data_IF_274561184073
#
_entry.id   IF_274561184073
#
_cell.length_a   1.000
_cell.length_b   1.000
_cell.length_c   1.000
_cell.angle_alpha   90.00
_cell.angle_beta   90.00
_cell.angle_gamma   90.00
#
_symmetry.space_group_name_H-M   'P 1'
#
loop_
_entity.id
_entity.type
_entity.pdbx_description
1 polymer ?
#
# COMPACT_ATOMS: atom_id res chain seq x y z
N UNK A 1 25.19 11.22 -1.84
CA UNK A 1 25.50 10.63 -3.11
C UNK A 1 23.88 9.78 -3.19
N UNK A 2 23.55 9.19 -2.31
CA UNK A 2 22.20 8.13 -2.00
C UNK A 2 21.50 8.85 -2.83
N UNK A 3 20.90 10.26 -2.46
CA UNK A 3 19.73 11.06 -2.94
C UNK A 3 19.89 11.28 -4.43
N UNK A 4 21.06 10.98 -4.73
CA UNK A 4 21.26 11.59 -6.55
C UNK A 4 20.79 10.17 -6.92
N UNK A 5 21.04 8.60 -6.25
CA UNK A 5 20.94 7.68 -6.69
C UNK A 5 19.12 7.22 -6.91
N UNK A 6 18.66 7.72 -5.74
CA UNK A 6 16.76 7.72 -5.21
C UNK A 6 16.77 8.92 -6.74
N UNK A 7 16.92 9.45 -7.26
CA UNK A 7 16.32 10.53 -8.23
C UNK A 7 17.20 9.71 -9.66
N UNK A 8 18.02 9.20 -10.11
CA UNK A 8 18.32 8.17 -11.31
C UNK A 8 17.49 6.64 -10.94
N UNK A 9 17.12 5.88 -9.69
CA UNK A 9 15.93 4.88 -10.04
C UNK A 9 14.64 5.77 -9.83
N UNK A 10 14.16 6.46 -9.65
CA UNK A 10 12.90 7.36 -9.29
C UNK A 10 12.28 7.80 -11.37
N UNK A 11 13.76 8.48 -11.61
CA UNK A 11 13.43 8.92 -13.27
C UNK A 11 13.99 8.01 -14.24
N UNK A 12 14.26 6.77 -13.97
CA UNK A 12 14.79 5.81 -14.66
C UNK A 12 16.05 6.32 -15.53
N UNK A 13 16.74 6.90 -15.09
CA UNK A 13 17.48 7.89 -15.89
C UNK A 13 19.22 6.48 -16.03
N UNK A 14 18.74 5.07 -16.40
CA UNK A 14 19.81 4.50 -16.59
C UNK A 14 20.30 4.22 -17.71
N UNK A 15 21.81 3.51 -17.59
CA UNK A 15 22.68 3.82 -19.11
C UNK A 15 21.89 2.56 -19.92
N UNK A 16 22.73 3.05 -21.44
CA UNK A 16 21.75 2.74 -22.38
C UNK A 16 21.99 1.08 -22.58
N UNK A 17 23.38 0.93 -21.52
CA UNK A 17 23.29 -0.90 -21.35
C UNK A 17 21.89 -1.74 -20.77
N UNK A 18 22.27 -2.87 -20.86
CA UNK A 18 21.43 -3.93 -20.45
C UNK A 18 21.59 -3.74 -19.17
N UNK A 19 20.77 -3.51 -17.84
CA UNK A 19 21.27 -3.42 -16.36
C UNK A 19 20.99 -5.18 -15.83
N UNK A 20 22.42 -4.79 -15.10
CA UNK A 20 22.19 -6.90 -14.45
C UNK A 20 22.65 -6.56 -13.21
N UNK A 21 22.59 -7.61 -12.34
CA UNK A 21 22.60 -7.88 -11.27
C UNK A 21 24.12 -8.31 -11.24
N UNK A 22 24.95 -8.22 -9.74
CA UNK A 22 26.16 -8.25 -9.31
C UNK A 22 26.79 -9.67 -9.59
N UNK A 23 25.96 -11.00 -9.82
CA UNK A 23 25.57 -11.97 -9.88
C UNK A 23 25.18 -12.02 -12.03
N UNK A 24 25.07 -11.14 -12.64
CA UNK A 24 24.95 -11.52 -13.86
C UNK A 24 23.45 -11.49 -14.79
N UNK A 25 22.60 -11.63 -13.92
CA UNK A 25 21.09 -12.03 -14.40
C UNK A 25 20.88 -10.44 -14.68
N UNK A 26 19.94 -10.82 -16.27
CA UNK A 26 19.50 -9.30 -16.83
C UNK A 26 18.43 -8.83 -15.81
N UNK A 27 18.40 -7.37 -16.01
CA UNK A 27 17.10 -6.43 -14.82
C UNK A 27 16.26 -5.61 -15.92
N UNK A 28 14.87 -6.14 -16.02
CA UNK A 28 14.35 -4.66 -16.54
C UNK A 28 13.29 -4.21 -15.62
N UNK A 29 13.38 -2.85 -15.59
CA UNK A 29 12.53 -2.26 -14.80
C UNK A 29 11.26 -1.58 -15.34
N UNK A 30 9.96 -2.51 -14.84
CA UNK A 30 9.22 -1.81 -15.78
C UNK A 30 8.29 -0.92 -15.03
N UNK A 31 8.15 -0.69 -13.66
CA UNK A 31 8.14 -0.07 -12.67
C UNK A 31 9.16 0.43 -11.61
N UNK A 32 9.61 1.38 -11.46
CA UNK A 32 10.47 1.98 -9.99
C UNK A 32 9.71 2.00 -8.72
N UNK A 33 8.76 1.87 -8.49
CA UNK A 33 8.04 1.91 -7.45
C UNK A 33 7.58 3.18 -6.87
N UNK A 34 6.54 3.62 -5.94
CA UNK A 34 6.11 4.50 -5.15
C UNK A 34 7.58 4.84 -4.23
N UNK A 35 8.17 6.31 -4.22
CA UNK A 35 9.31 6.80 -3.68
C UNK A 35 9.02 7.04 -1.77
N UNK A 36 9.13 6.31 -1.24
CA UNK A 36 9.28 6.07 0.29
C UNK A 36 10.19 7.08 0.95
N UNK A 37 8.90 8.55 1.84
CA UNK A 37 9.65 9.32 2.45
C UNK A 37 9.66 9.31 3.90
N UNK A 38 9.41 7.93 4.08
CA UNK A 38 8.82 7.69 5.45
C UNK A 38 10.09 6.05 5.99
N UNK A 39 10.26 5.53 7.25
CA UNK A 39 10.82 4.86 7.47
C UNK A 39 10.50 3.24 6.70
N UNK A 40 11.23 2.55 6.59
CA UNK A 40 10.97 1.35 5.74
C UNK A 40 11.47 1.39 4.25
N UNK A 41 11.41 0.03 3.30
CA UNK A 41 12.15 0.36 1.82
C UNK A 41 12.17 1.63 1.47
N UNK A 42 12.65 1.90 0.96
CA UNK A 42 13.06 3.77 -0.19
C UNK A 42 11.88 3.50 -1.46
N UNK A 43 11.51 2.18 -1.90
CA UNK A 43 10.79 2.34 -2.83
C UNK A 43 9.73 1.55 -3.14
N UNK A 44 8.60 1.36 -3.11
CA UNK A 44 7.50 0.12 -2.63
C UNK A 44 7.11 -0.04 -3.78
N UNK A 45 6.41 -1.10 -4.26
CA UNK A 45 5.55 -1.81 -5.32
C UNK A 45 6.36 -1.62 -6.88
N UNK A 46 7.81 -1.78 -6.12
CA UNK A 46 8.37 -1.76 -7.64
C UNK A 46 8.30 -2.86 -8.70
N UNK A 47 8.05 -2.75 -10.31
CA UNK A 47 7.60 -4.55 -10.97
C UNK A 47 8.79 -4.33 -11.55
N UNK A 48 9.56 -5.35 -11.32
CA UNK A 48 11.24 -5.51 -12.27
C UNK A 48 10.86 -6.94 -13.02
N UNK A 49 11.36 -7.59 -13.63
CA UNK A 49 11.81 -8.58 -14.61
C UNK A 49 13.45 -8.89 -14.43
N UNK A 50 13.19 -10.23 -13.50
CA UNK A 50 14.69 -10.74 -12.81
C UNK A 50 14.92 -11.87 -14.10
N UNK A 51 16.14 -12.24 -14.88
CA UNK A 51 16.30 -13.60 -15.58
C UNK A 51 15.20 -13.98 -16.09
N UNK A 52 14.01 -12.65 -16.83
CA UNK A 52 13.29 -13.07 -17.36
C UNK A 52 11.37 -13.37 -16.14
N UNK A 53 11.92 -13.48 -15.10
CA UNK A 53 10.99 -13.27 -13.77
C UNK A 53 10.18 -12.28 -13.71
N UNK A 54 8.95 -12.12 -13.47
CA UNK A 54 8.38 -11.42 -12.75
C UNK A 54 8.62 -10.85 -11.36
N UNK A 55 8.98 -9.63 -10.81
CA UNK A 55 9.07 -9.48 -9.25
C UNK A 55 7.98 -8.17 -9.14
N UNK A 56 7.97 -8.74 -8.11
CA UNK A 56 7.21 -7.76 -7.66
C UNK A 56 7.21 -6.88 -5.82
N UNK A 57 7.42 -5.81 -5.75
CA UNK A 57 8.01 -5.88 -4.05
C UNK A 57 8.69 -4.43 -4.09
N UNK A 58 9.36 -4.47 -2.93
CA UNK A 58 10.57 -3.24 -2.34
C UNK A 58 11.53 -3.02 -2.98
N UNK A 59 11.75 -1.64 -3.36
CA UNK A 59 13.87 -1.68 -3.19
C UNK A 59 14.23 -1.21 -2.41
N UNK A 60 15.46 -0.84 -1.71
CA UNK A 60 16.21 -0.12 -1.02
C UNK A 60 17.51 0.07 -1.89
N UNK A 61 18.13 1.59 -1.66
CA UNK A 61 19.45 1.96 -2.54
C UNK A 61 20.15 2.38 -1.21
N UNK A 62 21.24 2.24 -1.42
CA UNK A 62 22.36 2.66 -0.19
C UNK A 62 23.43 3.39 -1.25
N UNK A 63 24.49 3.62 -0.80
CA UNK A 63 25.65 3.92 -1.17
C UNK A 63 26.85 2.50 -1.55
N UNK A 64 26.90 2.01 -0.35
CA UNK A 64 27.53 1.23 -0.48
C UNK A 64 26.73 -0.33 0.53
N UNK A 65 26.82 -1.84 -0.07
CA UNK A 65 26.21 -2.83 0.20
C UNK A 65 25.98 -2.94 1.53
N UNK A 66 27.02 -2.82 2.30
CA UNK A 66 27.43 -2.77 3.87
C UNK A 66 26.65 -2.14 4.53
N UNK A 67 26.11 -1.15 3.97
CA UNK A 67 25.15 0.19 4.54
C UNK A 67 23.76 -0.72 5.31
N UNK A 68 23.08 -1.97 4.64
CA UNK A 68 22.22 -2.99 4.88
C UNK A 68 22.32 -3.18 6.23
N UNK A 69 23.90 -3.78 6.54
CA UNK A 69 24.17 -3.83 7.70
C UNK A 69 24.24 -2.91 8.76
N UNK A 70 24.57 -1.91 8.81
CA UNK A 70 24.77 -0.85 9.23
C UNK A 70 23.65 -0.20 9.52
N UNK A 71 22.79 0.10 8.95
CA UNK A 71 21.55 0.29 8.98
C UNK A 71 20.40 -0.84 10.11
N UNK A 72 21.13 -1.78 10.47
CA UNK A 72 20.03 -2.91 10.62
C UNK A 72 18.89 -3.93 9.81
N UNK A 73 19.01 -3.91 8.75
CA UNK A 73 17.86 -4.23 8.10
C UNK A 73 17.79 -5.58 8.20
N UNK A 74 19.01 -6.17 8.19
CA UNK A 74 19.29 -7.66 7.90
C UNK A 74 18.18 -8.25 9.23
N UNK A 75 18.18 -7.58 10.07
CA UNK A 75 17.37 -7.57 11.30
C UNK A 75 15.80 -7.22 11.52
N UNK A 76 15.64 -6.36 10.63
CA UNK A 76 13.99 -6.17 10.47
C UNK A 76 13.44 -6.43 9.21
N UNK A 77 12.34 -6.90 10.03
CA UNK A 77 11.16 -8.21 8.61
C UNK A 77 10.35 -6.81 7.79
N UNK A 78 10.79 -5.54 8.12
CA UNK A 78 9.88 -4.73 7.25
C UNK A 78 10.71 -4.38 5.70
N UNK A 79 11.67 -5.31 5.55
CA UNK A 79 12.69 -5.00 4.84
C UNK A 79 12.81 -6.71 3.90
N UNK A 80 12.01 -7.48 4.48
CA UNK A 80 12.02 -8.91 3.85
C UNK A 80 11.40 -9.30 2.44
N UNK A 81 10.69 -7.88 2.27
CA UNK A 81 9.42 -7.46 1.17
C UNK A 81 10.65 -6.64 0.25
N UNK A 82 11.83 -6.71 0.19
CA UNK A 82 13.26 -6.39 -0.82
C UNK A 82 13.51 -7.46 -1.70
N UNK A 83 13.17 -7.01 -2.78
CA UNK A 83 13.26 -7.67 -4.22
C UNK A 83 15.12 -7.25 -5.06
N UNK A 84 15.25 -6.17 -4.87
CA UNK A 84 16.36 -5.46 -5.18
C UNK A 84 17.07 -5.11 -4.20
N UNK A 85 18.37 -4.67 -4.34
CA UNK A 85 19.33 -3.75 -3.89
C UNK A 85 19.81 -3.06 -4.36
N UNK A 86 20.00 -1.63 -4.40
CA UNK A 86 20.81 -0.76 -5.41
C UNK A 86 21.50 0.03 -4.93
N UNK A 87 22.75 -0.47 -5.51
CA UNK A 87 23.80 0.06 -5.08
C UNK A 87 25.33 0.70 -5.73
N UNK A 88 25.76 1.75 -5.32
CA UNK A 88 27.07 2.28 -6.39
C UNK A 88 28.15 1.50 -6.03
N UNK A 89 28.24 1.03 -4.68
CA UNK A 89 29.37 -0.19 -4.70
C UNK A 89 28.83 -1.52 -4.18
N UNK A 90 29.12 -2.49 -4.37
CA UNK A 90 28.99 -3.75 -3.82
C UNK A 90 29.69 -4.46 -3.19
N UNK A 91 30.12 -3.87 -2.13
CA UNK A 91 31.24 -4.78 -0.97
C UNK A 91 30.33 -5.68 -0.09
N UNK A 92 29.14 -6.06 -0.04
CA UNK A 92 29.40 -7.48 0.41
C UNK A 92 27.77 -8.19 0.09
N UNK A 93 27.81 -9.36 0.18
CA UNK A 93 26.16 -9.77 -0.07
C UNK A 93 25.53 -9.50 0.89
N UNK A 94 24.27 -9.50 0.90
CA UNK A 94 23.11 -8.89 1.77
C UNK A 94 22.32 -10.30 1.58
N UNK A 95 21.56 -10.49 2.98
CA UNK A 95 20.46 -11.35 3.15
C UNK A 95 19.06 -11.17 3.97
N UNK A 96 18.16 -11.23 3.50
CA UNK A 96 16.85 -11.25 4.83
C UNK A 96 17.17 -11.84 5.83
N UNK A 97 16.24 -11.70 6.92
CA UNK A 97 16.13 -12.19 8.22
C UNK A 97 15.96 -13.59 8.44
N UNK A 98 15.24 -13.96 7.12
CA UNK A 98 15.19 -15.69 6.71
C UNK A 98 16.41 -16.69 6.15
N UNK A 99 17.78 -15.20 6.03
CA UNK A 99 19.02 -15.67 5.36
C UNK A 99 19.04 -16.01 3.48
N UNK A 100 17.87 -16.10 3.55
CA UNK A 100 17.76 -16.06 1.60
C UNK A 100 18.84 -14.55 1.22
N UNK A 101 19.76 -14.19 0.24
CA UNK A 101 20.00 -13.32 -0.71
C UNK A 101 19.29 -12.82 -1.13
N UNK A 102 19.57 -11.02 -1.64
CA UNK A 102 18.63 -10.15 -1.82
C UNK A 102 19.72 -10.00 -3.56
N UNK A 103 18.99 -9.98 -4.37
CA UNK A 103 19.90 -9.78 -5.44
C UNK A 103 20.35 -8.30 -5.68
N UNK A 104 21.49 -7.98 -6.14
CA UNK A 104 22.20 -6.64 -6.02
C UNK A 104 22.29 -5.61 -7.34
N UNK A 105 21.90 -4.49 -7.64
CA UNK A 105 22.35 -3.92 -8.81
C UNK A 105 22.87 -3.33 -8.67
N UNK A 106 23.93 -2.55 -9.49
CA UNK A 106 25.33 -1.71 -9.81
C UNK A 106 24.63 -0.35 -10.18
N UNK A 107 24.49 0.56 -9.68
CA UNK A 107 24.21 1.75 -10.45
C UNK A 107 24.87 3.08 -9.92
N UNK A 108 25.37 3.36 -11.01
CA UNK A 108 26.31 4.96 -11.35
C UNK A 108 25.39 6.05 -11.22
N UNK A 109 25.60 7.49 -10.54
CA UNK A 109 25.04 8.42 -11.24
C UNK A 109 25.45 8.73 -12.15
N UNK A 110 24.88 9.04 -13.42
CA UNK A 110 25.76 9.60 -14.78
C UNK A 110 26.04 11.40 -14.38
N UNK A 111 27.27 11.68 -15.39
CA UNK A 111 28.20 13.01 -14.83
C UNK A 111 27.35 14.24 -14.99
N UNK A 112 26.28 14.33 -15.85
CA UNK A 112 25.45 15.10 -15.93
C UNK A 112 24.20 15.43 -15.12
N UNK A 113 23.77 14.20 -14.32
CA UNK A 113 22.92 14.20 -13.23
C UNK A 113 23.51 14.92 -12.49
N UNK A 114 24.61 14.62 -11.69
CA UNK A 114 25.67 14.52 -10.69
C UNK A 114 25.89 16.35 -10.85
N UNK A 115 26.33 17.22 -11.89
CA UNK A 115 26.71 18.43 -12.28
C UNK A 115 25.34 19.07 -12.23
N UNK A 116 24.32 18.99 -12.63
CA UNK A 116 22.88 19.72 -12.57
C UNK A 116 21.88 19.38 -11.36
N UNK A 117 22.41 18.32 -10.21
CA UNK A 117 21.51 17.70 -9.59
C UNK A 117 20.87 19.01 -8.72
N UNK A 118 21.31 20.04 -8.21
CA UNK A 118 20.59 21.06 -7.89
C UNK A 118 19.67 21.64 -8.56
N UNK A 119 19.68 21.61 -9.76
CA UNK A 119 18.76 22.36 -10.93
C UNK A 119 17.46 21.13 -11.31
N UNK A 120 18.47 19.86 -10.83
CA UNK A 120 16.99 19.14 -11.64
C UNK A 120 16.49 18.68 -10.03
N UNK A 121 16.74 19.03 -8.61
CA UNK A 121 16.23 18.88 -7.40
C UNK A 121 14.94 20.11 -7.29
N UNK A 122 15.09 21.38 -8.06
CA UNK A 122 14.17 22.22 -8.07
C UNK A 122 13.16 22.82 -8.97
N UNK A 123 13.51 21.54 -10.03
CA UNK A 123 12.84 21.15 -11.53
C UNK A 123 12.16 20.21 -10.92
N UNK A 124 12.06 19.13 -10.21
CA UNK A 124 11.23 18.20 -9.75
C UNK A 124 10.00 18.89 -8.85
N UNK A 125 10.11 20.08 -8.55
CA UNK A 125 8.78 20.38 -7.84
C UNK A 125 7.90 20.89 -8.85
N UNK A 126 7.82 21.06 -9.80
CA UNK A 126 7.67 22.00 -11.22
C UNK A 126 6.98 20.46 -12.72
N UNK A 127 5.60 20.50 -13.05
CA UNK A 127 6.11 19.34 -14.05
C UNK A 127 6.74 20.02 -15.05
N UNK A 128 7.50 19.25 -16.31
CA UNK A 128 8.64 19.76 -17.50
C UNK A 128 7.72 20.87 -17.97
N UNK A 129 6.16 20.84 -18.39
CA UNK A 129 5.12 21.70 -18.95
C UNK A 129 5.20 23.21 -18.18
N UNK A 130 5.71 23.61 -17.10
CA UNK A 130 5.36 24.42 -16.10
C UNK A 130 5.54 25.81 -17.02
N UNK A 131 6.86 25.86 -17.67
CA UNK A 131 7.31 26.84 -18.24
C UNK A 131 6.69 27.39 -19.86
N UNK A 132 6.18 26.47 -20.69
CA UNK A 132 5.25 26.76 -21.71
C UNK A 132 3.86 26.86 -21.60
N UNK A 133 3.34 26.41 -20.26
CA UNK A 133 1.98 26.70 -20.02
C UNK A 133 0.92 27.41 -20.04
N UNK A 134 1.57 28.82 -19.87
CA UNK A 134 1.43 30.49 -20.02
C UNK A 134 1.25 30.91 -21.72
N UNK A 135 2.29 30.02 -22.65
CA UNK A 135 2.14 30.60 -23.79
C UNK A 135 1.03 29.73 -24.88
N UNK A 136 0.51 28.36 -23.96
CA UNK A 136 -0.35 27.44 -24.73
C UNK A 136 -1.56 28.13 -25.09
N UNK A 137 -2.39 27.58 -26.02
CA UNK A 137 -3.98 28.54 -26.47
C UNK A 137 -4.56 27.86 -25.43
N UNK A 138 -5.67 28.67 -24.99
CA UNK A 138 -6.44 28.10 -23.72
C UNK A 138 -7.36 26.66 -24.17
N UNK A 139 -7.69 26.51 -25.93
CA UNK A 139 -8.23 25.77 -26.44
C UNK A 139 -7.54 24.69 -26.35
N UNK A 140 -5.94 24.42 -26.47
CA UNK A 140 -5.22 23.74 -26.80
C UNK A 140 -5.31 22.83 -25.12
N UNK A 141 -5.09 24.20 -24.15
CA UNK A 141 -5.53 23.69 -22.56
C UNK A 141 -6.65 22.46 -22.17
N UNK A 142 -7.84 23.54 -22.45
CA UNK A 142 -8.99 22.82 -22.22
C UNK A 142 -9.01 21.41 -23.10
N UNK A 143 -8.91 21.22 -24.23
CA UNK A 143 -9.02 19.68 -24.90
C UNK A 143 -8.27 18.74 -24.37
N UNK A 144 -7.13 19.13 -24.37
CA UNK A 144 -5.79 18.26 -22.80
C UNK A 144 -6.66 17.74 -21.86
N UNK A 145 -7.08 18.52 -20.82
CA UNK A 145 -7.41 18.69 -19.77
C UNK A 145 -8.87 17.92 -19.95
N UNK A 146 -9.51 17.89 -20.66
CA UNK A 146 -10.86 17.01 -21.34
C UNK A 146 -10.60 15.45 -21.41
N UNK A 147 -9.27 15.40 -22.67
CA UNK A 147 -9.07 14.40 -22.91
C UNK A 147 -8.12 13.07 -21.32
N UNK A 148 -7.54 14.25 -20.58
CA UNK A 148 -7.08 13.43 -19.32
C UNK A 148 -7.67 13.11 -18.46
N UNK A 149 -8.85 14.27 -18.66
CA UNK A 149 -9.89 13.43 -17.30
C UNK A 149 -10.90 12.75 -18.16
N UNK A 150 -11.09 11.82 -19.15
CA UNK A 150 -11.92 10.84 -19.59
C UNK A 150 -10.92 9.90 -19.57
N UNK A 151 -9.98 10.05 -19.65
CA UNK A 151 -8.70 8.87 -19.52
C UNK A 151 -8.77 8.84 -18.09
N UNK A 152 -8.45 9.32 -17.24
CA UNK A 152 -8.53 8.78 -15.75
C UNK A 152 -10.00 8.49 -15.27
N UNK A 153 -11.17 8.94 -16.03
CA UNK A 153 -12.46 8.20 -15.75
C UNK A 153 -12.53 6.61 -16.06
N UNK A 154 -12.05 6.49 -17.17
CA UNK A 154 -11.97 5.23 -18.12
C UNK A 154 -11.15 3.94 -16.97
N UNK A 155 -9.71 4.76 -16.49
CA UNK A 155 -8.74 3.67 -15.90
C UNK A 155 -9.75 3.29 -14.43
N UNK A 156 -10.23 4.60 -14.14
CA UNK A 156 -11.01 4.13 -12.31
C UNK A 156 -12.55 3.35 -13.01
N UNK A 157 -12.58 3.18 -13.70
CA UNK A 157 -14.20 2.11 -14.36
C UNK A 157 -13.68 0.75 -14.86
N UNK A 158 -12.11 1.15 -15.27
CA UNK A 158 -11.94 -0.43 -15.54
C UNK A 158 -11.22 -1.32 -14.28
N UNK A 159 -10.69 -0.18 -13.56
CA UNK A 159 -10.50 -0.92 -11.65
C UNK A 159 -11.78 -1.10 -11.47
N UNK A 160 -13.03 -0.70 -11.61
CA UNK A 160 -13.96 -1.21 -10.95
C UNK A 160 -14.28 -1.91 -11.45
N UNK A 161 -14.61 -2.35 -12.98
CA UNK A 161 -14.78 -4.19 -13.55
C UNK A 161 -13.86 -5.34 -12.97
N UNK A 162 -12.69 -4.41 -12.90
CA UNK A 162 -11.93 -6.03 -12.45
C UNK A 162 -12.06 -6.45 -10.72
N UNK A 163 -12.39 -5.10 -10.14
CA UNK A 163 -13.08 -5.77 -8.74
C UNK A 163 -13.84 -6.58 -8.80
N UNK A 164 -15.44 -5.99 -9.48
CA UNK A 164 -16.79 -6.59 -10.03
C UNK A 164 -16.32 -8.48 -10.69
N UNK A 165 -15.51 -8.49 -11.74
CA UNK A 165 -14.80 -9.31 -12.02
C UNK A 165 -14.94 -10.28 -10.91
N UNK A 166 -13.75 -9.62 -9.93
CA UNK A 166 -12.84 -10.34 -8.96
C UNK A 166 -14.24 -11.26 -7.81
N UNK A 167 -15.15 -10.40 -8.05
CA UNK A 167 -16.86 -10.57 -6.78
C UNK A 167 -17.47 -11.10 -7.39
N UNK A 168 -17.28 -12.01 -8.24
CA UNK A 168 -18.31 -13.06 -9.27
C UNK A 168 -19.34 -12.00 -9.77
N UNK A 169 -19.26 -10.28 -10.21
CA UNK A 169 -20.63 -9.67 -10.54
C UNK A 169 -21.42 -9.44 -9.20
N UNK A 170 -21.11 -9.57 -7.91
CA UNK A 170 -21.24 -8.93 -6.51
C UNK A 170 -21.22 -7.47 -6.85
N UNK A 171 -21.79 -6.33 -6.73
CA UNK A 171 -21.50 -5.05 -6.69
C UNK A 171 -21.14 -4.71 -5.15
N UNK A 172 -21.93 -5.46 -4.32
CA UNK A 172 -21.88 -4.83 -2.80
C UNK A 172 -20.50 -5.13 -2.61
N UNK A 173 -20.52 -6.27 -2.76
CA UNK A 173 -18.90 -6.61 -2.43
C UNK A 173 -17.57 -5.57 -3.25
N UNK A 174 -17.76 -5.77 -4.54
CA UNK A 174 -16.89 -4.52 -5.32
C UNK A 174 -16.85 -3.33 -4.57
N UNK A 175 -18.39 -2.46 -4.20
CA UNK A 175 -18.19 -1.45 -3.92
C UNK A 175 -17.38 -1.14 -2.29
N UNK A 176 -17.30 -2.37 -1.37
CA UNK A 176 -16.95 -2.27 -0.42
C UNK A 176 -16.00 -2.48 -0.74
N UNK A 177 -14.93 -3.14 -1.46
CA UNK A 177 -13.72 -3.20 -1.23
C UNK A 177 -13.27 -1.73 -1.59
N UNK A 178 -13.91 -1.03 -2.86
CA UNK A 178 -13.44 0.38 -3.27
C UNK A 178 -13.77 0.95 -2.02
N UNK A 179 -14.57 1.43 -1.27
CA UNK A 179 -14.78 2.03 -0.19
C UNK A 179 -13.38 1.87 0.96
N UNK A 180 -13.31 0.39 1.00
CA UNK A 180 -12.27 0.58 2.06
C UNK A 180 -10.78 0.81 1.45
N UNK A 181 -10.19 0.73 -0.14
CA UNK A 181 -9.27 1.20 -0.53
C UNK A 181 -9.08 3.08 -0.70
N UNK A 182 -10.39 3.60 -0.26
CA UNK A 182 -10.31 4.95 -0.16
C UNK A 182 -10.43 5.22 1.18
N UNK A 183 -10.31 4.51 2.48
CA UNK A 183 -10.05 4.41 3.63
C UNK A 183 -8.78 4.47 4.42
N UNK A 184 -7.90 3.96 3.29
CA UNK A 184 -6.68 4.34 3.09
C UNK A 184 -6.01 5.10 2.63
N UNK A 185 -6.82 6.26 2.76
CA UNK A 185 -6.04 7.90 1.63
C UNK A 185 -5.01 8.04 1.01
N UNK A 186 -4.80 6.87 0.22
CA UNK A 186 -3.57 6.92 -0.51
C UNK A 186 -2.42 6.57 0.07
N UNK A 187 -2.02 6.58 1.30
CA UNK A 187 -0.94 5.97 2.08
C UNK A 187 -1.08 4.60 2.21
N UNK A 188 -2.52 4.08 2.93
CA UNK A 188 -2.84 2.72 2.95
C UNK A 188 -3.90 1.91 2.10
N UNK A 189 -3.76 2.91 1.04
CA UNK A 189 -5.29 2.09 0.29
C UNK A 189 -5.02 0.93 -0.31
N UNK A 190 -3.61 0.57 -0.60
CA UNK A 190 -3.20 -0.29 -1.55
C UNK A 190 -3.50 -1.48 -0.53
N UNK A 191 -2.86 -1.35 0.80
CA UNK A 191 -3.14 -2.76 1.87
C UNK A 191 -4.73 -2.64 2.28
N UNK A 192 -5.58 -1.70 2.23
CA UNK A 192 -7.01 -2.28 2.76
C UNK A 192 -7.83 -2.34 1.48
N UNK A 193 -7.21 -2.25 0.05
CA UNK A 193 -7.81 -3.43 -0.88
C UNK A 193 -7.72 -4.80 -0.66
N UNK A 194 -6.11 -4.76 -0.75
CA UNK A 194 -5.97 -6.04 -0.70
C UNK A 194 -6.47 -6.93 0.17
N UNK A 195 -6.32 -6.83 1.74
CA UNK A 195 -7.02 -6.77 3.56
C UNK A 195 -8.90 -6.97 2.77
N UNK A 196 -9.47 -6.19 1.82
CA UNK A 196 -11.08 -6.26 1.41
C UNK A 196 -10.87 -7.35 0.62
N UNK A 197 -10.26 -8.00 -0.02
CA UNK A 197 -10.09 -8.57 -1.18
C UNK A 197 -10.00 -9.98 -0.55
N UNK A 198 -9.64 -10.30 0.89
CA UNK A 198 -9.43 -11.56 1.53
C UNK A 198 -11.29 -11.61 2.52
N UNK A 199 -11.63 -10.31 2.62
CA UNK A 199 -13.14 -10.75 3.38
C UNK A 199 -14.32 -11.90 3.11
N UNK A 200 -14.60 -12.94 3.46
CA UNK A 200 -15.04 -13.83 3.51
C UNK A 200 -16.44 -13.24 3.69
N UNK A 201 -17.24 -12.50 2.67
CA UNK A 201 -18.03 -11.67 2.57
C UNK A 201 -19.47 -12.71 3.21
N UNK A 202 -19.30 -13.61 2.92
CA UNK A 202 -21.02 -14.60 2.57
C UNK A 202 -20.67 -15.17 4.14
N UNK A 203 -19.53 -15.69 4.62
CA UNK A 203 -19.49 -16.23 6.18
C UNK A 203 -19.59 -14.77 6.76
N UNK A 204 -19.63 -13.42 6.75
CA UNK A 204 -20.01 -12.20 7.69
C UNK A 204 -21.21 -11.89 7.70
N UNK A 205 -21.90 -12.16 6.77
CA UNK A 205 -23.58 -11.64 6.67
C UNK A 205 -24.12 -12.29 7.38
N UNK A 206 -23.57 -13.50 7.78
CA UNK A 206 -24.36 -14.47 8.90
C UNK A 206 -24.23 -13.57 9.76
N UNK A 207 -23.25 -13.38 10.40
CA UNK A 207 -22.73 -12.76 11.99
C UNK A 207 -22.58 -11.42 11.60
N UNK A 208 -23.26 -10.25 10.77
CA UNK A 208 -23.72 -9.16 10.74
C UNK A 208 -24.17 -8.51 11.68
N UNK A 209 -24.88 -8.72 11.94
CA UNK A 209 -25.86 -8.56 13.52
C UNK A 209 -24.59 -8.09 15.03
N UNK A 210 -23.62 -9.18 14.99
CA UNK A 210 -22.22 -8.91 16.12
C UNK A 210 -21.26 -8.11 15.24
N UNK A 211 -21.19 -6.67 16.20
CA UNK A 211 -20.09 -6.08 16.12
C UNK A 211 -18.69 -6.85 15.92
N UNK A 212 -18.26 -7.20 17.25
CA UNK A 212 -17.17 -7.86 17.79
C UNK A 212 -16.68 -9.30 16.99
N UNK A 213 -18.00 -9.65 16.36
CA UNK A 213 -17.44 -10.78 15.29
C UNK A 213 -17.15 -10.44 14.21
N UNK A 214 -17.84 -9.03 13.27
CA UNK A 214 -17.10 -8.42 12.35
C UNK A 214 -15.80 -7.78 12.86
N UNK A 215 -15.52 -7.40 13.52
CA UNK A 215 -14.23 -7.04 14.25
C UNK A 215 -13.37 -8.04 14.71
N UNK A 216 -13.91 -8.86 14.84
CA UNK A 216 -12.50 -10.30 14.62
C UNK A 216 -12.28 -10.54 13.27
N UNK A 217 -13.49 -10.78 12.53
CA UNK A 217 -12.39 -11.07 11.16
C UNK A 217 -11.85 -9.70 10.28
N UNK A 218 -12.00 -8.52 10.54
CA UNK A 218 -11.48 -7.88 10.39
C UNK A 218 -10.12 -7.16 10.51
N UNK A 219 -9.89 -7.18 12.00
CA UNK A 219 -8.45 -7.67 12.74
C UNK A 219 -7.96 -8.60 12.11
N UNK A 220 -8.62 -9.52 12.36
CA UNK A 220 -7.75 -11.03 12.48
C UNK A 220 -7.33 -11.09 10.71
N UNK A 221 -8.27 -11.08 9.45
CA UNK A 221 -7.48 -10.38 8.63
C UNK A 221 -6.50 -9.75 8.11
N UNK A 222 -6.49 -8.61 8.69
CA UNK A 222 -5.52 -7.23 8.63
C UNK A 222 -4.00 -7.78 9.34
N UNK A 223 -4.12 -9.20 10.22
CA UNK A 223 -2.85 -9.57 10.76
C UNK A 223 -2.52 -8.65 11.57
N UNK A 224 -3.46 -7.94 12.34
CA UNK A 224 -3.29 -7.35 13.71
C UNK A 224 -3.70 -7.92 14.78
N UNK A 225 -3.81 -9.34 15.01
CA UNK A 225 -4.51 -9.74 15.89
C UNK A 225 -3.02 -11.51 16.18
N UNK A 226 -1.74 -11.17 15.59
CA UNK A 226 -0.78 -11.71 15.45
C UNK A 226 0.60 -11.55 16.36
N UNK A 227 0.44 -12.94 17.64
CA UNK A 227 1.27 -12.75 19.05
C UNK A 227 2.60 -11.78 18.58
N UNK A 228 2.86 -11.34 17.17
CA UNK A 228 3.96 -10.82 16.71
C UNK A 228 3.84 -9.08 16.55
N UNK A 229 2.70 -8.91 16.51
CA UNK A 229 2.23 -7.72 16.32
C UNK A 229 1.40 -6.86 17.81
N UNK A 230 1.13 -7.86 18.44
CA UNK A 230 0.75 -7.71 20.05
C UNK A 230 1.96 -7.19 21.08
N UNK A 231 3.17 -6.22 20.95
CA UNK A 231 3.50 -6.61 22.13
C UNK A 231 3.12 -7.01 23.38
N UNK A 232 3.81 -7.94 24.49
CA UNK A 232 3.21 -8.65 25.41
C UNK A 232 2.76 -7.43 26.42
N UNK A 233 3.21 -6.32 26.36
CA UNK A 233 2.85 -5.64 27.41
C UNK A 233 1.71 -4.38 27.23
N UNK A 234 0.67 -4.82 25.40
CA UNK A 234 -0.19 -4.39 25.66
C UNK A 234 -1.45 -5.04 25.72
N UNK A 235 -1.20 -6.53 25.92
CA UNK A 235 -2.28 -7.09 25.83
C UNK A 235 -3.68 -6.88 26.53
N UNK A 236 -4.47 -6.15 25.83
CA UNK A 236 -5.65 -5.88 26.14
C UNK A 236 -6.52 -6.93 26.38
N UNK A 237 -7.03 -7.42 27.43
CA UNK A 237 -8.87 -7.79 27.18
C UNK A 237 -9.15 -8.12 25.86
N UNK A 238 -9.51 -6.77 25.52
CA UNK A 238 -10.14 -7.35 24.21
C UNK A 238 -9.79 -7.65 23.21
N UNK A 239 -8.81 -7.61 23.33
CA UNK A 239 -7.62 -7.95 22.03
C UNK A 239 -7.58 -9.49 21.91
N UNK A 240 -7.26 -9.66 23.37
CA UNK A 240 -7.14 -11.55 23.65
C UNK A 240 -8.77 -12.28 23.26
N UNK A 241 -9.79 -11.29 23.31
CA UNK A 241 -11.15 -12.11 23.16
C UNK A 241 -11.19 -11.90 21.74
N UNK A 242 -10.86 -11.32 21.14
CA UNK A 242 -10.80 -10.71 19.41
C UNK A 242 -10.17 -11.82 18.62
N UNK A 243 -8.78 -12.44 19.28
CA UNK A 243 -8.06 -13.50 18.53
C UNK A 243 -8.18 -14.54 19.29
N UNK A 244 -8.89 -15.20 20.24
CA UNK A 244 -9.35 -16.47 20.63
C UNK A 244 -11.22 -16.37 19.36
N UNK A 245 -12.03 -15.09 19.88
CA UNK A 245 -13.13 -15.09 18.32
C UNK A 245 -12.63 -15.42 16.94
N UNK A 246 -11.46 -14.85 16.58
CA UNK A 246 -11.01 -14.95 15.39
C UNK A 246 -10.65 -16.52 14.75
N UNK A 247 -10.11 -16.99 16.13
CA UNK A 247 -9.22 -18.67 15.67
C UNK A 247 -10.85 -19.43 15.55
N UNK A 248 -12.03 -18.83 16.02
CA UNK A 248 -13.11 -19.74 16.08
C UNK A 248 -13.34 -19.47 14.63
N UNK A 249 -13.78 -18.40 14.56
CA UNK A 249 -14.14 -18.18 13.15
C UNK A 249 -13.39 -18.71 11.69
N UNK A 250 -12.56 -18.57 11.90
CA UNK A 250 -11.07 -19.11 11.08
C UNK A 250 -11.04 -20.83 10.78
N UNK A 251 -11.68 -21.28 12.18
CA UNK A 251 -11.47 -22.85 11.61
C UNK A 251 -13.19 -23.22 11.20
N UNK A 252 -13.63 -22.54 11.60
CA UNK A 252 -15.51 -22.72 11.51
C UNK A 252 -15.68 -22.38 9.81
N UNK A 253 -14.70 -21.33 9.24
CA UNK A 253 -15.37 -21.22 7.71
C UNK A 253 -14.38 -21.71 7.06
N UNK A 254 -13.38 -21.89 7.37
CA UNK A 254 -11.76 -22.34 6.97
C UNK A 254 -11.32 -21.71 6.35
N UNK A 255 -10.79 -19.71 6.66
CA UNK A 255 -10.19 -18.78 6.36
C UNK A 255 -8.97 -19.12 6.51
N UNK A 256 -8.46 -18.80 5.20
CA UNK A 256 -6.82 -19.05 5.04
C UNK A 256 -6.71 -17.70 5.93
N UNK A 257 -5.50 -17.70 5.54
CA UNK A 257 -4.27 -16.42 6.91
C UNK A 257 -4.45 -15.35 6.46
N UNK A 258 -4.88 -14.71 6.69
CA UNK A 258 -4.52 -13.31 6.83
C UNK A 258 -3.32 -12.42 6.36
N UNK A 259 -3.43 -11.07 5.50
CA UNK A 259 -2.00 -10.41 5.40
C UNK A 259 -1.06 -10.04 6.58
N UNK A 260 0.15 -9.81 5.84
CA UNK A 260 1.34 -9.63 6.57
C UNK A 260 0.93 -8.13 7.19
N UNK A 261 0.88 -8.25 8.49
CA UNK A 261 0.84 -6.62 9.59
C UNK A 261 1.91 -5.39 9.05
N UNK A 262 2.89 -6.05 8.59
CA UNK A 262 4.03 -4.74 8.25
C UNK A 262 3.14 -4.08 6.82
N UNK A 263 2.81 -4.98 5.96
CA UNK A 263 1.78 -3.58 4.86
C UNK A 263 1.13 -2.52 5.35
N UNK A 264 0.59 -2.79 6.67
CA UNK A 264 -0.02 -1.56 7.21
C UNK A 264 1.22 -0.12 7.67
N UNK A 265 0.91 0.99 7.35
CA UNK A 265 1.68 1.94 7.67
C UNK A 265 0.96 3.12 8.69
N UNK A 266 1.97 3.57 9.57
CA UNK A 266 1.40 4.19 10.98
C UNK A 266 1.67 5.64 10.95
N UNK A 267 2.98 5.49 9.96
CA UNK A 267 3.96 7.04 10.57
C UNK A 267 3.44 7.93 9.88
N UNK A 268 3.75 9.10 10.06
CA UNK A 268 3.22 10.47 9.36
C UNK A 268 1.42 10.52 9.13
N UNK A 269 0.73 9.42 9.55
CA UNK A 269 -0.79 9.64 9.57
C UNK A 269 -0.92 10.49 10.92
N UNK A 270 -2.36 10.86 11.25
CA UNK A 270 -2.73 11.73 12.55
C UNK A 270 -3.67 10.13 12.80
N UNK A 271 -3.41 9.89 14.50
CA UNK A 271 -3.80 8.80 15.06
C UNK A 271 -5.34 8.48 14.54
N UNK A 272 -6.60 9.67 14.40
CA UNK A 272 -8.10 9.28 13.88
C UNK A 272 -7.88 8.29 12.19
N UNK A 273 -6.65 8.25 11.75
CA UNK A 273 -6.31 7.92 10.73
C UNK A 273 -5.38 6.57 10.50
N UNK A 274 -4.99 5.88 11.62
CA UNK A 274 -4.41 4.89 11.95
C UNK A 274 -5.47 3.52 11.41
N UNK A 275 -4.90 2.92 10.65
CA UNK A 275 -5.36 1.23 10.18
C UNK A 275 -6.28 0.86 11.17
N UNK A 276 -5.85 0.63 12.20
CA UNK A 276 -6.92 -0.04 13.24
C UNK A 276 -8.35 0.74 13.19
N UNK A 277 -8.19 2.40 13.59
CA UNK A 277 -9.02 3.38 13.49
C UNK A 277 -10.12 2.92 12.52
N UNK A 278 -9.65 2.89 11.69
CA UNK A 278 -9.93 2.87 10.14
C UNK A 278 -11.06 1.68 9.63
N UNK A 279 -10.18 0.50 10.21
CA UNK A 279 -11.25 -0.78 10.14
C UNK A 279 -12.12 -0.85 11.12
N UNK A 280 -12.28 -0.34 12.62
CA UNK A 280 -13.30 -0.10 13.33
C UNK A 280 -14.43 0.50 12.52
N UNK A 281 -14.00 2.06 12.02
CA UNK A 281 -15.14 2.34 11.70
C UNK A 281 -15.63 1.76 10.55
N UNK A 282 -14.76 0.65 9.19
CA UNK A 282 -15.38 -0.04 8.22
C UNK A 282 -16.33 -1.37 8.72
N UNK A 283 -15.92 -1.93 10.37
CA UNK A 283 -16.32 -3.19 10.75
C UNK A 283 -18.21 -2.02 11.17
N UNK A 284 -17.99 -1.07 11.55
CA UNK A 284 -19.16 -0.30 11.93
C UNK A 284 -20.31 -0.18 10.85
N UNK A 285 -19.53 0.47 9.76
CA UNK A 285 -19.84 0.81 8.35
C UNK A 285 -20.49 -0.84 8.07
N UNK A 286 -20.22 -1.79 7.78
CA UNK A 286 -20.55 -2.94 7.29
C UNK A 286 -21.41 -3.50 8.20
N UNK A 287 -21.67 -3.34 9.41
CA UNK A 287 -22.87 -3.88 10.07
C UNK A 287 -24.06 -3.04 10.06
N UNK A 288 -23.63 -1.62 10.15
CA UNK A 288 -25.04 -1.04 10.17
C UNK A 288 -25.96 -1.18 8.81
N UNK A 289 -24.83 -0.97 7.24
CA UNK A 289 -24.94 -0.92 6.33
C UNK A 289 -25.46 -2.01 5.43
N UNK A 290 -26.32 -2.82 5.66
CA UNK A 290 -27.06 -3.73 4.55
C UNK A 290 -27.15 -3.18 3.36
N UNK A 291 -26.76 -3.75 2.35
CA UNK A 291 -27.05 -3.24 0.97
C UNK A 291 -26.46 -1.74 0.77
N UNK A 292 -25.68 -1.47 1.56
CA UNK A 292 -24.81 0.05 1.39
C UNK A 292 -24.93 0.88 0.13
N UNK A 293 -24.42 -0.08 -1.11
CA UNK A 293 -24.46 -0.21 -2.35
C UNK A 293 -25.81 0.40 -3.05
N UNK A 294 -26.58 -0.46 -2.85
CA UNK A 294 -28.02 -0.08 -3.43
C UNK A 294 -28.94 0.65 -2.55
N UNK A 295 -28.56 1.03 -1.19
CA UNK A 295 -28.93 2.37 -0.69
C UNK A 295 -28.63 3.43 -1.38
N UNK A 296 -27.05 3.44 -1.62
CA UNK A 296 -26.41 4.77 -2.10
C UNK A 296 -26.76 5.11 -3.52
N UNK A 297 -27.71 4.37 -4.36
CA UNK A 297 -27.88 4.49 -5.56
C UNK A 297 -28.93 4.95 -5.26
N UNK A 298 -30.23 4.79 -4.31
CA UNK A 298 -31.20 5.51 -4.55
C UNK A 298 -31.17 6.55 -3.36
N UNK A 299 -30.42 6.89 -2.78
CA UNK A 299 -29.93 8.59 -2.30
C UNK A 299 -30.18 9.53 -3.24
N UNK A 300 -31.21 10.54 -2.76
CA UNK A 300 -31.73 11.67 -3.74
C UNK A 300 -30.51 13.03 -3.25
N UNK A 301 -30.15 12.73 -1.43
CA UNK A 301 -29.66 14.20 -1.63
C UNK A 301 -28.55 13.90 -0.80
N UNK A 302 -27.44 14.46 -0.75
CA UNK A 302 -26.09 14.85 -0.12
C UNK A 302 -26.30 14.39 1.31
N UNK A 303 -27.36 14.79 2.40
CA UNK A 303 -27.57 14.39 3.30
C UNK A 303 -28.20 13.13 3.53
N UNK A 304 -28.77 12.29 2.74
CA UNK A 304 -28.58 10.46 2.56
C UNK A 304 -27.83 9.91 2.99
N UNK A 305 -26.62 10.26 1.30
CA UNK A 305 -25.38 10.04 1.47
C UNK A 305 -24.71 10.11 2.36
N UNK A 306 -24.35 10.99 3.70
CA UNK A 306 -23.76 11.15 4.77
C UNK A 306 -24.09 10.71 5.32
N UNK A 307 -25.78 10.30 5.84
CA UNK A 307 -26.41 9.39 6.83
C UNK A 307 -26.16 8.14 6.67
N UNK A 308 -25.86 7.37 5.71
CA UNK A 308 -25.72 6.50 5.23
C UNK A 308 -23.86 5.94 5.35
N UNK A 309 -23.43 6.51 5.10
CA UNK A 309 -21.74 6.77 5.18
C UNK A 309 -21.00 7.20 6.61
N UNK A 310 -22.03 7.74 7.53
CA UNK A 310 -22.04 8.21 8.78
C UNK A 310 -20.96 6.82 9.62
N UNK A 311 -19.82 6.83 9.64
CA UNK A 311 -19.01 5.45 10.02
C UNK A 311 -18.61 6.50 12.03
N UNK A 312 -19.31 6.10 12.69
CA UNK A 312 -18.54 6.47 14.26
C UNK A 312 -18.44 4.99 14.57
N UNK A 313 -17.16 5.05 15.28
CA UNK A 313 -16.56 4.38 16.33
C UNK A 313 -17.21 4.22 17.38
N UNK A 314 -17.45 2.80 18.16
CA UNK A 314 -18.19 2.79 19.18
C UNK A 314 -16.82 3.57 20.51
N UNK A 315 -17.58 4.02 21.04
CA UNK A 315 -16.86 4.64 22.47
C UNK A 315 -15.76 4.02 22.87
N UNK A 316 -16.35 2.26 22.69
CA UNK A 316 -15.21 1.06 23.52
C UNK A 316 -13.91 1.04 22.54
N UNK A 317 -14.21 0.91 21.41
CA UNK A 317 -12.86 0.83 20.25
C UNK A 317 -12.01 2.25 20.62
N UNK A 318 -12.72 3.30 20.42
CA UNK A 318 -11.97 4.31 20.78
C UNK A 318 -10.76 4.69 22.67
N UNK A 319 -11.44 3.75 23.53
CA UNK A 319 -10.46 3.76 24.80
C UNK A 319 -9.27 2.62 24.48
N UNK A 320 -10.00 1.57 23.73
CA UNK A 320 -8.81 0.47 23.68
C UNK A 320 -7.53 1.28 22.21
N UNK A 321 -8.04 1.51 21.63
CA UNK A 321 -7.55 2.05 20.46
C UNK A 321 -6.49 3.17 20.93
N UNK A 322 -6.55 3.90 21.39
CA UNK A 322 -5.96 4.98 22.23
C UNK A 322 -4.62 4.43 22.48
N UNK A 323 -4.47 2.90 23.26
CA UNK A 323 -3.04 2.52 23.67
C UNK A 323 -2.37 1.83 22.59
N UNK A 324 -2.80 0.84 21.58
CA UNK A 324 -1.65 0.30 20.26
C UNK A 324 -1.25 2.03 19.45
#
# INVERSE_FOLDING_TARGET
>A
MEHLLHYVWKHKLFPLKVLQTTNGLPVEVIDSGLQNPNAGPDFFNAKLKIDGALWVGNIEIHTHSSDWFRHGHHSDKAYDSVILHVVSEADTEITRTNGEQIPQLLLTCPDNVQLHSHELCVADQYPACHPILASLPKLTIHSWLTALQTERLEQKAQLITQRLKHCNSNWEDAFFITLARNFGFGLNGDAFETWAGLLPFRAMDKHRNDLFQIEAFFYGLAGLLEETFLKKEQEDEYSLRLCKEFRYLQRKFEIRQGMDATLWRFLRLRPENFPHIRLAQLAYLYQKGDKLFSRLLEAETLVDVRNLLDARTSPRSEEHTSEL
#
